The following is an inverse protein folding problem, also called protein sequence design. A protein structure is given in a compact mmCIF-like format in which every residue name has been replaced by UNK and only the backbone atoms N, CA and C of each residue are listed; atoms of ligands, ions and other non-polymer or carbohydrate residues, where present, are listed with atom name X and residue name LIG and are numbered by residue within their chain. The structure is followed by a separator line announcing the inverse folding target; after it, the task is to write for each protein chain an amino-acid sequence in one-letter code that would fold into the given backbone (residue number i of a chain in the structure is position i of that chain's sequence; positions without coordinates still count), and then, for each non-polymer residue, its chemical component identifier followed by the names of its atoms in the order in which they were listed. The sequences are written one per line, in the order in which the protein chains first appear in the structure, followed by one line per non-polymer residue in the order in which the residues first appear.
data_IF_901310708352
#
_entry.id   IF_901310708352
#
_cell.length_a   1.000
_cell.length_b   1.000
_cell.length_c   1.000
_cell.angle_alpha   90.00
_cell.angle_beta   90.00
_cell.angle_gamma   90.00
#
_symmetry.space_group_name_H-M   'P 1'
#
loop_
_entity.id
_entity.type
_entity.pdbx_description
1 polymer ?
#
# COMPACT_ATOMS: atom_id res chain seq x y z
N UNK A 1 -6.45 23.37 -21.89
CA UNK A 1 -5.07 23.51 -22.32
C UNK A 1 -4.26 22.67 -21.02
N UNK A 2 -3.42 21.20 -21.21
CA UNK A 2 -3.15 20.98 -20.60
C UNK A 2 -1.51 21.36 -20.09
N UNK A 3 -1.33 21.48 -18.40
CA UNK A 3 0.05 22.42 -18.15
C UNK A 3 1.49 21.83 -18.82
N UNK A 4 2.18 22.39 -19.25
CA UNK A 4 3.61 22.18 -19.67
C UNK A 4 4.28 20.81 -18.54
N UNK A 5 4.58 19.65 -19.12
CA UNK A 5 5.20 18.98 -18.41
C UNK A 5 6.87 19.48 -18.07
N UNK A 6 7.21 19.33 -16.84
CA UNK A 6 8.24 20.17 -16.27
C UNK A 6 8.89 19.43 -15.49
N UNK A 7 10.44 18.71 -16.47
CA UNK A 7 10.63 17.48 -15.55
C UNK A 7 11.38 17.48 -14.50
N UNK A 8 12.06 18.65 -14.32
CA UNK A 8 12.76 19.22 -12.65
C UNK A 8 11.77 19.03 -11.35
N UNK A 9 10.56 19.86 -11.57
CA UNK A 9 9.15 19.95 -10.57
C UNK A 9 8.80 18.65 -10.50
N UNK A 10 8.91 17.73 -11.75
CA UNK A 10 7.83 16.37 -11.63
C UNK A 10 8.59 15.57 -11.20
N UNK A 11 9.98 15.34 -10.99
CA UNK A 11 11.39 14.12 -10.60
C UNK A 11 10.81 14.46 -9.04
N UNK A 12 11.18 15.89 -8.64
CA UNK A 12 11.11 16.14 -7.21
C UNK A 12 9.63 15.87 -6.30
N UNK A 13 8.36 15.83 -7.23
CA UNK A 13 7.10 14.99 -6.63
C UNK A 13 7.09 14.02 -6.55
N UNK A 14 7.96 12.80 -7.18
CA UNK A 14 7.80 11.81 -6.80
C UNK A 14 8.24 10.95 -5.91
N UNK A 15 8.74 11.37 -5.01
CA UNK A 15 9.28 11.08 -3.63
C UNK A 15 9.41 12.18 -2.90
N UNK A 16 8.40 12.73 -2.31
CA UNK A 16 8.10 14.15 -1.77
C UNK A 16 8.55 13.98 -0.29
N UNK A 17 8.70 12.80 0.03
CA UNK A 17 8.72 12.89 1.65
C UNK A 17 9.64 11.73 1.96
N UNK A 18 10.32 11.50 3.40
CA UNK A 18 11.23 10.34 3.39
C UNK A 18 10.29 9.16 3.35
N UNK A 19 9.69 9.09 4.35
CA UNK A 19 8.40 7.74 4.79
C UNK A 19 7.46 7.56 3.81
N UNK A 20 6.90 6.28 3.65
CA UNK A 20 6.39 5.96 2.62
C UNK A 20 4.53 4.93 3.57
N UNK A 21 3.49 5.51 2.89
CA UNK A 21 2.67 4.38 3.16
C UNK A 21 2.37 3.84 1.65
N UNK A 22 2.13 2.14 2.30
CA UNK A 22 2.47 1.21 1.59
C UNK A 22 0.64 0.50 0.82
N UNK A 23 0.47 0.95 -0.08
CA UNK A 23 -1.14 0.15 -0.47
C UNK A 23 -0.76 -1.39 -1.14
N UNK A 24 -1.38 -2.31 -0.18
CA UNK A 24 -1.26 -3.81 -0.49
C UNK A 24 -2.26 -4.27 -1.39
N UNK A 25 -2.38 -4.97 -2.77
CA UNK A 25 -3.33 -4.75 -3.57
C UNK A 25 -3.18 -6.24 -4.27
N UNK A 26 -5.02 -6.81 -4.51
CA UNK A 26 -4.47 -7.87 -5.27
C UNK A 26 -4.89 -7.38 -6.78
N UNK A 27 -4.90 -8.34 -7.36
CA UNK A 27 -5.55 -8.54 -9.26
C UNK A 27 -6.87 -8.22 -9.05
N UNK A 28 -7.72 -7.58 -8.08
CA UNK A 28 -9.01 -7.37 -8.23
C UNK A 28 -9.30 -6.00 -8.24
N UNK A 29 -10.34 -5.18 -9.55
CA UNK A 29 -10.95 -4.21 -9.55
C UNK A 29 -11.46 -3.52 -7.81
N UNK A 30 -11.68 -4.29 -6.80
CA UNK A 30 -12.23 -3.73 -5.90
C UNK A 30 -11.27 -3.23 -5.05
N UNK A 31 -9.88 -3.53 -4.98
CA UNK A 31 -8.93 -2.95 -4.54
C UNK A 31 -8.72 -1.06 -4.93
N UNK A 32 -9.79 -0.64 -5.63
CA UNK A 32 -9.52 0.56 -6.04
C UNK A 32 -9.79 1.73 -4.71
N UNK A 33 -10.79 0.82 -4.43
CA UNK A 33 -11.19 1.85 -2.85
C UNK A 33 -9.97 1.69 -1.64
N UNK A 34 -9.11 0.81 -1.98
CA UNK A 34 -7.80 0.59 -0.64
C UNK A 34 -6.90 1.68 -1.27
N UNK A 35 -6.76 2.36 -2.34
CA UNK A 35 -5.89 2.74 -3.39
C UNK A 35 -5.99 4.57 -2.53
N UNK A 36 -7.60 4.45 -2.96
CA UNK A 36 -8.02 5.90 -2.61
C UNK A 36 -7.86 6.38 -1.28
N UNK A 37 -8.35 5.40 -0.04
CA UNK A 37 -7.85 5.78 0.85
C UNK A 37 -6.79 5.60 1.62
N UNK A 38 -5.30 4.98 0.59
CA UNK A 38 -4.33 4.60 0.89
C UNK A 38 -3.97 6.36 0.74
N UNK A 39 -4.21 6.65 -0.29
CA UNK A 39 -3.88 8.38 -0.40
C UNK A 39 -4.26 8.98 0.83
N UNK A 40 -5.97 9.17 1.13
CA UNK A 40 -5.89 10.04 2.34
C UNK A 40 -5.17 9.79 3.21
N UNK A 41 -4.65 8.69 3.81
CA UNK A 41 -3.80 8.22 4.60
C UNK A 41 -2.09 8.89 4.83
N UNK A 42 -1.96 8.41 3.32
CA UNK A 42 -0.75 9.35 2.60
C UNK A 42 -0.69 10.99 2.80
N UNK A 43 -1.53 11.37 2.61
CA UNK A 43 -1.57 12.86 2.61
C UNK A 43 -1.97 13.35 4.22
N UNK A 44 -2.51 12.42 4.93
CA UNK A 44 -2.42 13.21 6.39
C UNK A 44 -1.45 12.68 7.49
N UNK A 45 -0.33 11.73 6.72
CA UNK A 45 0.60 11.12 7.74
C UNK A 45 1.79 11.67 6.78
N UNK A 46 1.91 12.44 5.80
CA UNK A 46 3.00 13.04 5.05
C UNK A 46 4.04 12.22 4.35
N UNK A 47 3.40 11.30 4.06
CA UNK A 47 4.43 9.94 3.24
C UNK A 47 4.07 9.34 1.71
N UNK A 48 4.93 9.54 0.82
CA UNK A 48 4.88 8.96 -0.18
C UNK A 48 4.05 7.98 -0.58
N UNK A 49 2.81 7.68 -1.43
CA UNK A 49 2.33 6.38 -2.02
C UNK A 49 3.09 5.40 -2.74
N UNK A 50 2.91 3.80 -2.32
CA UNK A 50 3.36 3.12 -2.91
C UNK A 50 2.14 1.85 -3.29
N UNK A 51 1.58 1.02 -4.26
CA UNK A 51 0.76 0.39 -4.36
C UNK A 51 1.45 -0.85 -5.07
N UNK A 52 1.94 -1.82 -3.94
CA UNK A 52 2.33 -2.88 -4.23
C UNK A 52 1.48 -4.47 -4.19
N UNK A 53 1.68 -4.97 -5.71
CA UNK A 53 1.08 -6.28 -5.90
C UNK A 53 2.18 -7.54 -5.91
N UNK A 54 2.14 -8.27 -5.00
CA UNK A 54 2.69 -9.51 -4.95
C UNK A 54 1.94 -10.64 -6.27
N UNK A 55 2.62 -10.59 -6.97
CA UNK A 55 1.84 -12.14 -7.56
C UNK A 55 2.65 -13.13 -7.60
N UNK A 56 2.16 -15.02 -7.51
CA UNK A 56 2.78 -16.09 -7.93
C UNK A 56 3.06 -16.41 -9.19
N UNK A 57 2.52 -15.75 -9.99
CA UNK A 57 2.48 -16.26 -11.62
C UNK A 57 1.37 -16.83 -11.75
N UNK A 58 -0.09 -17.19 -11.39
CA UNK A 58 -1.06 -17.63 -11.83
C UNK A 58 -2.07 -16.71 -12.76
N UNK A 59 -3.20 -16.97 -13.30
CA UNK A 59 -3.69 -16.87 -14.22
C UNK A 59 -4.41 -15.27 -13.35
N UNK A 60 -3.95 -14.24 -13.95
CA UNK A 60 -3.93 -12.84 -13.69
C UNK A 60 -5.36 -12.37 -14.41
N UNK A 61 -5.88 -11.30 -14.00
CA UNK A 61 -6.89 -10.34 -14.21
C UNK A 61 -6.11 -9.19 -14.61
N UNK A 62 -6.27 -9.37 -16.16
CA UNK A 62 -5.03 -8.19 -16.58
C UNK A 62 -5.73 -7.17 -16.71
N UNK A 63 -7.50 -7.13 -17.10
CA UNK A 63 -8.38 -5.93 -17.11
C UNK A 63 -8.35 -5.35 -15.43
N UNK A 64 -8.28 -6.11 -14.44
CA UNK A 64 -8.22 -5.37 -13.29
C UNK A 64 -6.89 -4.65 -12.58
N UNK A 65 -5.85 -5.09 -13.44
CA UNK A 65 -4.33 -4.58 -13.15
C UNK A 65 -4.24 -3.66 -14.20
N UNK A 66 -4.69 -3.40 -15.35
CA UNK A 66 -4.36 -2.38 -15.68
C UNK A 66 -5.88 -1.08 -15.59
N UNK A 67 -6.74 -1.56 -14.97
CA UNK A 67 -7.46 -0.37 -13.78
C UNK A 67 -7.01 -0.35 -12.32
N UNK A 68 -6.09 -0.86 -12.08
CA UNK A 68 -5.28 -0.28 -10.81
C UNK A 68 -3.95 0.57 -11.04
N UNK A 69 -3.49 -0.14 -12.07
CA UNK A 69 -2.84 1.05 -12.65
C UNK A 69 -3.09 2.15 -13.00
N UNK A 70 -3.95 2.59 -13.61
CA UNK A 70 -4.65 3.62 -14.09
C UNK A 70 -5.12 4.46 -12.44
N UNK A 71 -5.59 3.96 -11.72
CA UNK A 71 -6.31 4.43 -10.38
C UNK A 71 -5.49 5.05 -9.02
N UNK A 72 -4.08 3.91 -9.31
CA UNK A 72 -2.49 4.72 -9.15
C UNK A 72 -2.28 6.16 -9.41
N UNK A 73 -2.42 5.78 -10.97
CA UNK A 73 -1.88 7.07 -11.31
C UNK A 73 -2.62 8.62 -11.39
N UNK A 74 -3.91 8.06 -11.36
CA UNK A 74 -4.66 9.39 -10.62
C UNK A 74 -4.43 9.45 -9.27
N UNK A 75 -4.60 8.90 -8.64
CA UNK A 75 -4.17 8.97 -7.26
C UNK A 75 -2.61 9.52 -6.81
N UNK A 76 -1.71 10.00 -7.82
CA UNK A 76 -0.42 10.16 -7.38
C UNK A 76 0.48 8.75 -6.80
N UNK A 77 0.28 7.82 -7.16
CA UNK A 77 1.00 6.72 -6.20
C UNK A 77 1.92 5.52 -7.23
N UNK A 78 2.65 5.38 -7.08
CA UNK A 78 3.74 4.58 -7.49
C UNK A 78 3.32 3.16 -7.54
N UNK A 79 2.98 2.49 -8.29
CA UNK A 79 2.67 1.15 -8.54
C UNK A 79 3.57 0.23 -8.75
N UNK A 80 4.05 -1.06 -7.99
CA UNK A 80 4.75 -1.80 -8.47
C UNK A 80 4.49 -2.84 -8.05
N UNK A 81 4.66 -4.01 -9.31
CA UNK A 81 4.34 -5.46 -9.23
C UNK A 81 5.65 -6.37 -9.18
N UNK A 82 5.23 -7.48 -8.14
CA UNK A 82 6.22 -8.37 -7.75
C UNK A 82 5.92 -10.03 -8.10
N UNK A 83 6.93 -10.25 -8.90
CA UNK A 83 6.54 -11.79 -9.49
C UNK A 83 7.29 -12.77 -8.44
N UNK A 84 6.95 -13.03 -7.02
CA UNK A 84 7.53 -13.82 -6.33
C UNK A 84 6.25 -14.64 -5.37
N UNK A 85 6.89 -16.02 -5.59
CA UNK A 85 6.07 -17.05 -4.00
C UNK A 85 5.89 -16.52 -2.85
N UNK A 86 7.29 -15.82 -2.68
CA UNK A 86 7.02 -15.27 -1.29
C UNK A 86 6.65 -14.04 -0.66
N UNK A 87 5.88 -13.90 -0.93
CA UNK A 87 4.44 -13.02 -0.70
C UNK A 87 5.08 -11.89 0.77
N UNK A 88 5.41 -13.10 1.89
CA UNK A 88 5.65 -12.03 2.84
C UNK A 88 7.09 -11.27 3.22
N UNK A 89 8.17 -12.08 2.76
CA UNK A 89 9.23 -11.70 2.95
C UNK A 89 9.49 -10.65 1.56
N UNK A 90 8.81 -10.92 0.63
CA UNK A 90 8.67 -9.70 -0.67
C UNK A 90 8.07 -8.24 0.35
N UNK A 91 6.84 -8.39 0.58
CA UNK A 91 6.48 -7.51 1.34
C UNK A 91 7.46 -6.36 2.72
N UNK A 92 8.01 -7.81 3.31
CA UNK A 92 9.24 -7.14 4.64
C UNK A 92 9.77 -6.16 3.72
N UNK A 93 10.67 -6.76 2.54
CA UNK A 93 11.81 -5.64 1.82
C UNK A 93 11.36 -4.87 1.41
N UNK A 94 9.96 -4.20 0.63
CA UNK A 94 9.43 -3.08 0.49
C UNK A 94 9.15 -2.33 1.47
N UNK A 95 8.92 -2.73 2.83
CA UNK A 95 8.66 -1.62 4.01
C UNK A 95 9.62 -1.13 4.50
N UNK A 96 11.17 -1.99 4.20
CA UNK A 96 12.80 -1.15 4.47
C UNK A 96 13.00 -0.38 3.06
N UNK A 97 13.18 -1.31 1.91
CA UNK A 97 13.31 -0.20 0.91
C UNK A 97 12.76 1.01 0.51
N UNK A 98 11.39 1.09 1.21
CA UNK A 98 10.69 2.50 1.22
C UNK A 98 10.57 3.50 2.23
N UNK A 99 11.08 2.88 2.80
CA UNK A 99 11.14 3.69 4.80
C UNK A 99 9.63 3.33 5.03
N UNK A 100 8.60 2.48 4.75
CA UNK A 100 7.59 2.40 4.88
C UNK A 100 7.15 2.71 7.02
N UNK A 101 6.65 3.47 7.23
CA UNK A 101 5.70 3.72 8.12
C UNK A 101 3.88 3.04 8.35
N UNK A 102 3.87 3.65 7.38
CA UNK A 102 2.24 2.78 7.70
C UNK A 102 1.45 1.66 6.13
N UNK A 103 0.83 0.66 6.92
CA UNK A 103 0.47 -0.02 5.85
C UNK A 103 -0.81 -0.04 5.64
N UNK A 104 -1.57 -0.40 3.77
CA UNK A 104 -3.41 0.42 3.98
C UNK A 104 -3.30 -1.37 3.07
N UNK A 105 -4.68 -2.05 3.88
CA UNK A 105 -4.88 -3.13 3.37
C UNK A 105 -6.28 -3.37 3.25
N UNK A 106 -6.63 -4.68 2.69
CA UNK A 106 -8.24 -4.94 2.97
C UNK A 106 -7.96 -5.55 3.81
N UNK A 107 -9.54 -6.30 4.61
CA UNK A 107 -9.76 -6.80 5.81
C UNK A 107 -8.83 -8.15 5.60
N UNK A 108 -8.21 -9.14 6.80
CA UNK A 108 -7.77 -10.29 6.68
C UNK A 108 -8.83 -11.35 6.46
N UNK A 109 -8.63 -11.95 5.70
CA UNK A 109 -9.93 -13.07 5.34
C UNK A 109 -9.71 -14.10 5.97
N UNK A 110 -8.30 -14.66 6.91
CA UNK A 110 -8.86 -15.59 8.27
C UNK A 110 -7.00 -15.31 8.95
N UNK A 111 -7.17 -15.57 10.27
CA UNK A 111 -6.53 -15.92 11.23
C UNK A 111 -5.37 -15.84 11.01
N UNK A 112 -4.45 -16.84 10.37
CA UNK A 112 -3.03 -17.02 10.05
C UNK A 112 -2.71 -16.12 8.52
N UNK A 113 -3.42 -15.13 8.20
CA UNK A 113 -3.51 -14.56 6.82
C UNK A 113 -1.67 -13.75 7.02
N UNK A 114 -1.28 -13.34 5.66
CA UNK A 114 0.51 -12.56 5.51
C UNK A 114 0.16 -11.35 6.55
N UNK A 115 -1.12 -10.90 6.58
CA UNK A 115 -1.39 -9.27 7.24
C UNK A 115 -1.14 -9.52 8.85
N UNK A 116 -1.41 -10.72 8.87
CA UNK A 116 -1.26 -10.60 11.06
C UNK A 116 0.18 -11.25 11.06
N UNK A 117 0.75 -12.11 10.29
CA UNK A 117 2.18 -12.54 10.51
C UNK A 117 3.22 -10.77 10.29
N UNK A 118 2.82 -10.06 9.16
CA UNK A 118 3.53 -9.06 8.91
C UNK A 118 3.33 -7.87 9.65
N UNK A 119 2.38 -7.81 10.49
CA UNK A 119 1.90 -7.11 11.87
C UNK A 119 2.82 -7.46 13.01
N UNK A 120 2.77 -8.81 13.15
CA UNK A 120 3.65 -9.39 14.43
C UNK A 120 5.27 -9.05 14.40
N UNK A 121 5.57 -9.12 12.76
CA UNK A 121 7.12 -8.93 12.62
C UNK A 121 7.62 -7.22 12.96
N UNK A 122 6.45 -6.50 12.09
CA UNK A 122 6.87 -5.04 12.28
C UNK A 122 5.72 -4.18 12.90
N UNK A 123 6.47 -4.30 14.34
CA UNK A 123 5.27 -3.77 15.10
C UNK A 123 5.08 -2.10 15.13
N UNK A 124 6.39 -1.67 14.41
CA UNK A 124 6.34 -0.33 14.69
C UNK A 124 5.68 0.52 13.63
N UNK A 125 5.01 -0.19 12.37
CA UNK A 125 4.29 0.30 11.45
C UNK A 125 2.78 0.49 11.77
N UNK A 126 2.05 1.42 11.46
CA UNK A 126 0.77 2.01 11.67
C UNK A 126 0.41 1.29 10.56
N UNK A 127 -1.66 0.25 11.02
CA UNK A 127 -1.99 -0.69 9.96
C UNK A 127 -3.14 -0.08 9.58
N UNK A 128 -3.74 0.36 8.67
CA UNK A 128 -5.04 0.81 7.61
C UNK A 128 -5.49 -0.25 7.32
N UNK A 129 -6.47 -1.28 7.49
CA UNK A 129 -7.47 -2.05 6.97
C UNK A 129 -8.95 -1.42 6.52
N UNK A 130 -8.88 -1.85 5.23
CA UNK A 130 -10.36 -1.08 4.70
C UNK A 130 -11.09 -2.13 4.25
N UNK A 131 -12.50 -1.77 5.07
CA UNK A 131 -13.78 -2.65 4.58
C UNK A 131 -14.71 -2.45 3.19
N UNK A 132 -15.06 -3.34 2.96
CA UNK A 132 -16.19 -3.38 1.90
C UNK A 132 -16.57 -1.85 1.50
N UNK A 133 -17.64 -1.59 2.75
CA UNK A 133 -18.26 -0.48 2.57
C UNK A 133 -16.67 1.11 2.44
N UNK A 134 -15.39 0.69 2.43
CA UNK A 134 -14.65 1.65 2.95
C UNK A 134 -14.78 2.19 4.34
N UNK A 135 -14.95 1.47 5.46
CA UNK A 135 -14.58 1.48 6.75
C UNK A 135 -13.45 1.32 7.32
N UNK A 136 -12.73 2.17 8.07
CA UNK A 136 -11.51 2.03 8.44
C UNK A 136 -11.05 1.36 9.70
N UNK A 137 -10.18 0.45 9.98
CA UNK A 137 -10.07 -0.37 10.77
C UNK A 137 -8.38 0.10 11.08
N UNK A 138 -7.91 0.73 12.17
CA UNK A 138 -6.71 0.72 12.38
C UNK A 138 -6.18 -0.14 13.48
N UNK A 139 -5.14 -0.66 13.63
CA UNK A 139 -4.28 -1.41 14.27
C UNK A 139 -2.73 -0.43 14.49
N UNK A 140 -3.02 0.57 15.74
CA UNK A 140 -1.19 1.65 15.42
C UNK A 140 -0.15 0.51 16.62
N UNK A 141 1.12 1.09 16.27
CA UNK A 141 2.14 0.52 16.88
C UNK A 141 2.36 0.66 18.38
N UNK A 142 1.64 1.96 18.43
CA UNK A 142 1.38 2.24 20.26
C UNK A 142 0.64 1.46 21.11
N UNK A 143 0.07 0.40 20.49
CA UNK A 143 -0.15 -0.53 21.51
C UNK A 143 0.21 -1.82 22.09
N UNK A 144 1.63 -2.03 21.77
CA UNK A 144 2.28 -2.94 22.64
C UNK A 144 3.12 -2.43 23.73
N UNK A 145 3.38 -0.81 23.88
CA UNK A 145 4.28 -0.58 25.25
C UNK A 145 3.47 0.05 26.59
N UNK A 146 1.84 -0.89 26.60
CA UNK A 146 1.64 -0.65 28.16
C UNK A 146 0.34 -1.85 28.28
N UNK A 147 1.28 -2.79 28.82
CA UNK A 147 0.83 -3.78 29.41
C UNK A 147 1.72 -4.82 29.80
N UNK A 148 3.06 -4.28 30.56
CA UNK A 148 3.93 -5.02 31.62
C UNK A 148 4.08 -4.39 32.59
#
# INVERSE_FOLDING_TARGET
MSKPFNISTDFDNYNKYISATIVCVTDQINCERIIKRGREIADKTKTNLYVINVDNGSKRDIAAIEHLFHVSKEYNAVMNIFYNNQVLDTLVNCVHEYHAVNIVSGMPQTVNSILNKLWVMMPQIDYYMIGLEGDVTVISSKKAAINQ
#
